data_IF_000886860748
#
_entry.id   IF_000886860748
#
_cell.length_a   1.000
_cell.length_b   1.000
_cell.length_c   1.000
_cell.angle_alpha   90.00
_cell.angle_beta   90.00
_cell.angle_gamma   90.00
#
_symmetry.space_group_name_H-M   'P 1'
#
loop_
_entity.id
_entity.type
_entity.pdbx_description
1 polymer ?
#
# COMPACT_ATOMS: atom_id res chain seq x y z
N UNK A 1 9.09 -17.59 -0.08
CA UNK A 1 10.19 -17.68 1.22
C UNK A 1 9.15 -17.96 2.16
N UNK A 2 8.75 -18.83 2.68
CA UNK A 2 7.74 -19.08 3.83
C UNK A 2 8.27 -18.81 5.38
N UNK A 3 7.79 -17.61 5.70
CA UNK A 3 8.08 -16.92 7.44
C UNK A 3 7.15 -18.15 7.84
N UNK A 4 8.19 -19.01 8.54
CA UNK A 4 7.70 -19.87 9.67
C UNK A 4 7.87 -19.22 10.71
N UNK A 5 6.32 -18.59 11.10
CA UNK A 5 6.44 -17.95 12.07
C UNK A 5 6.36 -19.05 13.25
N UNK A 6 7.15 -19.35 14.62
CA UNK A 6 7.39 -19.94 15.39
C UNK A 6 6.49 -19.78 16.06
N UNK A 7 5.79 -20.90 16.67
CA UNK A 7 4.80 -20.67 18.08
C UNK A 7 5.16 -20.17 19.63
N UNK A 8 5.26 -18.82 18.94
CA UNK A 8 5.10 -17.69 20.37
C UNK A 8 3.75 -17.19 20.55
N UNK A 9 3.22 -17.57 22.18
CA UNK A 9 1.69 -17.40 22.31
C UNK A 9 2.58 -15.75 22.85
N UNK A 10 2.68 -14.65 21.42
CA UNK A 10 2.10 -13.55 22.15
C UNK A 10 0.91 -12.79 21.11
N UNK A 11 0.29 -11.76 20.79
CA UNK A 11 -0.50 -10.61 20.33
C UNK A 11 0.50 -10.83 18.87
N UNK A 12 1.42 -10.60 19.10
CA UNK A 12 1.85 -9.92 17.57
C UNK A 12 1.99 -11.64 16.73
N UNK A 13 2.15 -12.37 17.12
CA UNK A 13 1.93 -13.67 16.22
C UNK A 13 0.65 -14.05 15.99
N UNK A 14 -0.02 -13.99 16.56
CA UNK A 14 -1.45 -13.96 16.35
C UNK A 14 -1.89 -13.31 15.38
N UNK A 15 -1.32 -11.56 15.47
CA UNK A 15 -1.89 -11.31 14.73
C UNK A 15 -1.34 -11.54 13.33
N UNK A 16 -0.12 -11.14 13.07
CA UNK A 16 0.89 -11.72 11.63
C UNK A 16 -0.04 -13.17 11.49
N UNK A 17 -0.30 -14.13 11.91
CA UNK A 17 -0.93 -15.55 11.49
C UNK A 17 -2.35 -15.10 10.83
N UNK A 18 -3.05 -14.56 11.31
CA UNK A 18 -4.17 -14.07 11.14
C UNK A 18 -4.46 -13.55 9.55
N UNK A 19 -3.34 -12.46 9.24
CA UNK A 19 -3.20 -12.07 7.77
C UNK A 19 -2.48 -12.88 6.96
N UNK A 20 -1.82 -13.32 7.49
CA UNK A 20 -1.00 -14.40 6.74
C UNK A 20 -2.31 -15.66 6.40
N UNK A 21 -2.69 -16.08 7.07
CA UNK A 21 -3.50 -17.29 6.88
C UNK A 21 -4.92 -16.74 5.56
N UNK A 22 -5.54 -15.05 5.65
CA UNK A 22 -6.26 -14.61 4.92
C UNK A 22 -5.68 -13.86 3.81
N UNK A 23 -4.20 -13.93 3.21
CA UNK A 23 -3.82 -13.43 2.23
C UNK A 23 -4.33 -13.99 1.20
N UNK A 24 -4.17 -13.29 0.04
CA UNK A 24 -4.79 -13.83 -1.06
C UNK A 24 -3.29 -14.29 -2.30
N UNK A 25 -3.24 -15.33 -1.85
CA UNK A 25 -1.96 -16.04 -2.73
C UNK A 25 -1.37 -15.14 -4.26
N UNK A 26 -2.72 -15.34 -4.79
CA UNK A 26 -2.31 -14.38 -5.70
C UNK A 26 -1.47 -13.01 -5.93
N UNK A 27 -1.27 -11.79 -4.75
CA UNK A 27 -0.68 -10.96 -4.22
C UNK A 27 0.27 -11.21 -3.60
N UNK A 28 0.67 -12.30 -2.93
CA UNK A 28 2.01 -12.46 -2.29
C UNK A 28 3.11 -12.35 -2.57
N UNK A 29 3.41 -12.81 -4.34
CA UNK A 29 4.76 -11.80 -4.47
C UNK A 29 4.94 -10.61 -4.81
N UNK A 30 4.20 -10.02 -4.51
CA UNK A 30 4.20 -8.65 -4.43
C UNK A 30 5.20 -7.94 -3.03
N UNK A 31 5.43 -6.59 -4.04
CA UNK A 31 6.46 -6.28 -2.96
C UNK A 31 5.50 -5.16 -1.63
N UNK A 32 6.10 -5.42 -0.51
CA UNK A 32 5.50 -5.50 0.71
C UNK A 32 4.06 -5.69 1.30
N UNK A 33 3.28 -7.12 0.55
CA UNK A 33 2.14 -8.11 0.69
C UNK A 33 2.77 -8.77 1.85
N UNK A 34 3.86 -9.55 1.67
CA UNK A 34 4.21 -11.08 2.45
C UNK A 34 3.82 -10.62 3.69
N UNK A 35 4.26 -9.65 4.37
CA UNK A 35 3.92 -9.30 6.11
C UNK A 35 3.67 -7.73 6.11
N UNK A 36 2.84 -7.67 7.24
CA UNK A 36 2.71 -6.18 7.81
C UNK A 36 4.43 -5.80 8.23
N UNK A 37 4.89 -6.33 8.61
CA UNK A 37 5.82 -5.39 9.37
C UNK A 37 6.85 -4.66 8.83
N UNK A 38 7.12 -4.97 7.49
CA UNK A 38 7.73 -3.74 6.63
C UNK A 38 6.49 -2.24 6.80
N UNK A 39 5.29 -2.58 6.49
CA UNK A 39 4.40 -1.34 6.14
C UNK A 39 4.46 -0.21 7.74
N UNK A 40 4.06 -1.13 8.79
CA UNK A 40 4.73 -0.73 9.95
C UNK A 40 5.49 0.23 10.12
N UNK A 41 6.98 -0.38 9.72
CA UNK A 41 8.24 0.54 9.76
C UNK A 41 8.46 1.24 9.10
N UNK A 42 7.70 1.05 8.11
CA UNK A 42 7.56 2.32 7.34
C UNK A 42 6.89 3.47 7.78
N UNK A 43 5.70 3.31 8.21
CA UNK A 43 4.81 3.94 8.90
C UNK A 43 5.67 5.10 9.92
N UNK A 44 5.75 4.32 11.18
CA UNK A 44 6.59 4.12 12.45
C UNK A 44 8.14 5.23 11.92
N UNK A 45 8.93 4.95 11.19
CA UNK A 45 9.55 5.88 10.21
C UNK A 45 9.09 6.87 9.62
N UNK A 46 8.49 7.31 8.63
CA UNK A 46 7.35 8.52 8.53
C UNK A 46 7.27 9.43 9.89
N UNK A 47 6.78 8.43 10.59
CA UNK A 47 5.88 9.49 11.97
C UNK A 47 6.51 9.96 13.07
N UNK A 48 7.76 9.01 13.15
CA UNK A 48 8.82 9.83 13.40
C UNK A 48 9.64 10.89 13.04
N UNK A 49 9.56 10.89 11.74
CA UNK A 49 10.45 12.16 10.78
C UNK A 49 9.32 13.23 10.48
N UNK A 50 8.28 13.00 10.59
CA UNK A 50 7.07 14.23 10.31
C UNK A 50 7.53 14.67 11.96
N UNK A 51 6.79 14.01 12.70
CA UNK A 51 6.72 14.44 14.51
C UNK A 51 7.97 15.08 15.12
N UNK A 52 8.90 14.65 15.41
CA UNK A 52 10.48 14.91 15.92
C UNK A 52 11.34 15.28 14.72
N UNK A 53 12.00 14.55 14.07
CA UNK A 53 13.37 14.64 13.52
C UNK A 53 13.06 15.84 12.38
N UNK A 54 12.19 15.81 11.55
CA UNK A 54 12.35 17.06 10.65
C UNK A 54 11.78 18.31 11.43
N UNK A 55 10.66 18.56 12.34
CA UNK A 55 10.32 19.62 12.58
C UNK A 55 11.91 20.52 13.74
N UNK A 56 12.52 19.39 14.47
CA UNK A 56 13.71 19.36 15.47
C UNK A 56 14.80 20.04 14.07
N UNK A 57 15.14 19.45 13.36
CA UNK A 57 15.99 19.85 11.83
C UNK A 57 15.65 20.89 11.94
N UNK A 58 14.37 21.72 11.23
CA UNK A 58 13.91 22.95 10.70
C UNK A 58 13.78 24.15 11.33
N UNK A 59 13.74 23.76 12.39
CA UNK A 59 13.90 24.75 13.69
C UNK A 59 14.45 26.31 13.35
N UNK A 60 15.52 25.91 12.97
CA UNK A 60 17.05 27.49 13.16
C UNK A 60 17.13 27.09 11.53
N UNK A 61 16.28 26.75 10.84
CA UNK A 61 16.25 27.26 8.91
C UNK A 61 15.31 27.97 8.58
N UNK A 62 15.58 28.66 7.32
CA UNK A 62 14.66 28.99 6.79
C UNK A 62 13.63 28.00 5.67
N UNK A 63 12.49 28.14 5.35
CA UNK A 63 11.57 27.04 5.09
C UNK A 63 12.28 26.97 3.21
N UNK A 64 12.26 25.63 2.54
CA UNK A 64 12.82 25.28 1.61
C UNK A 64 11.57 25.84 0.57
N UNK A 65 12.29 26.48 -0.67
CA UNK A 65 11.43 26.99 -1.66
C UNK A 65 11.69 25.72 -2.93
N UNK A 66 10.53 24.60 -2.59
CA UNK A 66 10.26 23.61 -3.29
C UNK A 66 8.96 23.47 -4.73
N UNK A 67 8.86 24.76 -4.52
CA UNK A 67 7.85 25.13 -5.82
C UNK A 67 7.69 24.27 -7.11
N UNK A 68 9.24 24.08 -7.81
CA UNK A 68 9.28 23.28 -9.01
C UNK A 68 8.81 21.76 -9.19
N UNK A 69 9.31 21.44 -7.66
CA UNK A 69 9.65 20.02 -7.21
C UNK A 69 8.28 19.69 -6.84
N UNK A 70 7.34 20.19 -6.46
CA UNK A 70 5.90 20.28 -6.16
C UNK A 70 5.23 20.21 -6.81
N UNK A 71 5.17 21.44 -7.92
CA UNK A 71 4.50 21.19 -9.46
C UNK A 71 4.84 19.88 -9.82
N UNK A 72 6.14 19.29 -10.08
CA UNK A 72 6.43 18.07 -10.88
C UNK A 72 5.60 17.09 -10.20
N UNK A 73 5.75 16.49 -9.05
CA UNK A 73 5.47 15.80 -7.95
C UNK A 73 4.02 15.80 -8.27
N UNK A 74 2.99 17.01 -8.00
CA UNK A 74 1.82 17.16 -8.19
C UNK A 74 1.30 16.38 -9.75
N UNK A 75 1.67 16.82 -10.71
CA UNK A 75 1.69 16.30 -12.31
C UNK A 75 1.47 14.55 -12.09
N UNK A 76 3.03 14.22 -11.65
CA UNK A 76 3.18 12.62 -12.31
C UNK A 76 2.27 11.99 -10.28
N UNK A 77 1.34 13.06 -9.41
CA UNK A 77 0.37 12.25 -9.21
C UNK A 77 -0.36 12.52 -9.73
N UNK A 78 -1.15 12.78 -10.52
CA UNK A 78 -2.63 13.77 -11.27
C UNK A 78 -2.39 11.91 -12.62
N UNK A 79 -1.21 12.05 -13.18
CA UNK A 79 -1.08 11.36 -14.00
C UNK A 79 -1.38 9.93 -13.57
N UNK A 80 -0.75 9.48 -12.56
CA UNK A 80 -0.48 8.01 -11.46
C UNK A 80 -2.39 7.37 -11.13
N UNK A 81 -2.80 8.66 -10.03
CA UNK A 81 -4.13 8.51 -10.31
C UNK A 81 -5.10 8.18 -11.57
N UNK A 82 -4.64 8.85 -12.71
CA UNK A 82 -5.63 8.48 -13.78
C UNK A 82 -5.64 7.37 -14.27
N UNK A 83 -4.20 6.43 -14.27
CA UNK A 83 -3.45 5.41 -14.69
C UNK A 83 -4.39 4.46 -13.93
N UNK A 84 -4.51 4.27 -12.40
CA UNK A 84 -5.49 3.85 -11.11
C UNK A 84 -7.00 3.62 -11.69
N UNK A 85 -7.24 5.08 -11.84
CA UNK A 85 -8.94 5.07 -12.17
C UNK A 85 -8.97 4.22 -13.61
N UNK A 86 -8.32 4.41 -14.80
CA UNK A 86 -8.37 3.64 -16.09
C UNK A 86 -8.37 2.03 -15.42
N UNK A 87 -7.66 1.05 -14.98
CA UNK A 87 -6.91 -0.12 -14.91
C UNK A 87 -8.02 -0.43 -14.06
N UNK A 88 -8.56 0.78 -12.73
CA UNK A 88 -9.89 -0.46 -11.92
C UNK A 88 -11.31 0.00 -12.89
N UNK A 89 -10.91 1.09 -13.27
CA UNK A 89 -12.41 0.89 -14.49
C UNK A 89 -12.71 0.30 -15.12
N UNK A 90 -11.30 -0.25 -16.02
CA UNK A 90 -11.13 -1.20 -17.31
C UNK A 90 -11.61 -2.81 -16.07
N UNK A 91 -11.04 -3.33 -15.24
CA UNK A 91 -11.05 -4.25 -14.54
C UNK A 91 -12.15 -4.84 -13.78
N UNK A 92 -13.08 -3.17 -13.32
CA UNK A 92 -14.78 -3.87 -12.84
C UNK A 92 -15.37 -3.25 -13.29
N UNK A 93 -16.10 -1.91 -13.11
CA UNK A 93 -17.00 -1.38 -14.32
C UNK A 93 -17.24 -0.79 -15.88
N UNK A 94 -16.20 -1.72 -16.71
CA UNK A 94 -15.93 -1.36 -17.91
C UNK A 94 -16.30 -2.36 -18.96
N UNK A 95 -17.61 -2.98 -18.23
CA UNK A 95 -18.50 -3.60 -18.92
C UNK A 95 -18.90 -5.64 -18.43
N UNK A 96 -18.08 -5.78 -17.44
CA UNK A 96 -17.98 -6.69 -16.48
C UNK A 96 -18.84 -6.77 -15.36
N UNK A 97 -18.95 -5.74 -14.32
CA UNK A 97 -19.71 -5.22 -13.57
C UNK A 97 -20.64 -4.45 -13.10
N UNK A 98 -21.41 -4.98 -12.40
CA UNK A 98 -22.50 -4.04 -11.65
C UNK A 98 -22.47 -3.28 -10.61
N UNK A 99 -23.08 -1.87 -10.62
CA UNK A 99 -23.10 -0.84 -9.83
C UNK A 99 -23.79 -1.93 -8.41
N UNK A 100 -24.18 -3.32 -8.71
CA UNK A 100 -24.81 -3.80 -6.85
C UNK A 100 -23.96 -4.36 -6.20
N UNK A 101 -23.96 -5.20 -5.27
CA UNK A 101 -23.31 -6.54 -4.57
C UNK A 101 -22.45 -6.89 -5.54
N UNK A 102 -21.54 -7.21 -6.31
CA UNK A 102 -20.57 -7.41 -6.80
C UNK A 102 -19.25 -9.15 -6.16
N UNK A 103 -19.38 -10.39 -6.04
CA UNK A 103 -18.21 -10.95 -5.17
C UNK A 103 -17.28 -10.40 -5.88
N UNK A 104 -16.17 -10.75 -4.66
CA UNK A 104 -14.79 -11.11 -4.92
C UNK A 104 -13.99 -12.22 -5.95
N UNK A 105 -13.32 -12.20 -7.14
CA UNK A 105 -13.13 -13.63 -7.90
C UNK A 105 -11.68 -13.59 -7.12
N UNK A 106 -11.34 -14.95 -6.90
CA UNK A 106 -10.19 -15.25 -6.95
C UNK A 106 -9.59 -16.22 -7.87
N UNK A 107 -10.05 -15.78 -9.09
CA UNK A 107 -9.30 -16.72 -10.29
C UNK A 107 -8.23 -15.83 -10.74
N UNK A 108 -7.25 -16.18 -11.65
CA UNK A 108 -6.25 -15.68 -12.30
C UNK A 108 -6.26 -15.40 -13.30
N UNK A 109 -7.50 -14.91 -14.04
CA UNK A 109 -7.96 -14.58 -15.28
C UNK A 109 -7.32 -12.82 -15.43
N UNK A 110 -7.36 -12.55 -16.66
CA UNK A 110 -6.22 -10.93 -16.89
C UNK A 110 -7.14 -10.14 -16.57
N UNK A 111 -8.46 -10.03 -16.14
CA UNK A 111 -9.19 -9.54 -16.16
C UNK A 111 -9.39 -8.85 -14.56
N UNK A 112 -9.03 -9.63 -13.55
CA UNK A 112 -9.06 -10.13 -12.10
C UNK A 112 -7.41 -9.16 -11.59
N UNK A 113 -6.66 -9.59 -12.73
CA UNK A 113 -4.91 -9.19 -12.12
C UNK A 113 -4.46 -8.52 -12.46
N UNK A 114 -5.42 -7.61 -12.98
CA UNK A 114 -5.62 -6.19 -13.72
C UNK A 114 -5.16 -5.09 -13.07
#
# INVERSE_FOLDING_TARGET
MSVRLNETNTIVDRMVNFFVEHEDLRTKSWFLSNAPGPLFMILGAYLYFCLYAGPRYMRDRKPFELKNTLLIYNAVQVLLSWVLFYEGYKGGWGGHYNFKCQPVTYESDPISMR
#
